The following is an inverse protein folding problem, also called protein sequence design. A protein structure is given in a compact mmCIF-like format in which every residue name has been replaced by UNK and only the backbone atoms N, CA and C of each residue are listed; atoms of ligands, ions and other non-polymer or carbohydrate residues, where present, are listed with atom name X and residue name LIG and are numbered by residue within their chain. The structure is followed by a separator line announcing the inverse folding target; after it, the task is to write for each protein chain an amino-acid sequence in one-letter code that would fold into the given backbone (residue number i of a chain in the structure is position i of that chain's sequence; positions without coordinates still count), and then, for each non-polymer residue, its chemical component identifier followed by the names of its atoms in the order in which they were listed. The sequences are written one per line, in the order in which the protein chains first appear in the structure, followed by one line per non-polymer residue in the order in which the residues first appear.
data_IF_750540263558
#
_entry.id   IF_750540263558
#
_cell.length_a   1.000
_cell.length_b   1.000
_cell.length_c   1.000
_cell.angle_alpha   90.00
_cell.angle_beta   90.00
_cell.angle_gamma   90.00
#
_symmetry.space_group_name_H-M   'P 1'
#
loop_
_entity.id
_entity.type
_entity.pdbx_description
1 polymer ?
#
# COMPACT_ATOMS: atom_id res chain seq x y z
N UNK A 1 1.40 -34.90 61.21
CA UNK A 1 0.38 -33.55 60.46
C UNK A 1 1.08 -32.13 60.10
N UNK A 2 1.68 -31.57 60.97
CA UNK A 2 1.94 -29.90 60.96
C UNK A 2 3.09 -30.42 60.27
N UNK A 3 4.19 -30.91 60.53
CA UNK A 3 5.15 -30.53 58.92
C UNK A 3 5.15 -31.03 57.68
N UNK A 4 3.77 -32.25 57.28
CA UNK A 4 3.50 -32.48 55.74
C UNK A 4 2.67 -31.02 55.34
N UNK A 5 2.25 -30.30 56.11
CA UNK A 5 1.63 -28.81 55.84
C UNK A 5 2.38 -28.23 55.29
N UNK A 6 3.35 -27.82 56.05
CA UNK A 6 4.67 -27.20 55.88
C UNK A 6 5.46 -27.51 54.64
N UNK A 7 5.75 -28.98 54.28
CA UNK A 7 6.47 -29.30 53.38
C UNK A 7 5.38 -29.52 51.63
N UNK A 8 3.91 -29.53 52.01
CA UNK A 8 3.11 -29.13 50.68
C UNK A 8 3.08 -27.56 50.77
N UNK A 9 3.03 -26.66 51.75
CA UNK A 9 3.36 -25.62 51.06
C UNK A 9 4.44 -24.69 50.48
N UNK A 10 5.43 -25.26 50.74
CA UNK A 10 6.70 -25.34 50.48
C UNK A 10 7.53 -24.86 48.95
N UNK A 11 6.66 -26.70 48.82
CA UNK A 11 6.09 -27.28 47.53
C UNK A 11 5.47 -26.49 46.21
N UNK A 12 4.48 -26.18 46.81
CA UNK A 12 3.25 -25.06 45.97
C UNK A 12 4.46 -23.63 45.78
N UNK A 13 4.85 -23.18 47.01
CA UNK A 13 5.39 -21.95 47.01
C UNK A 13 6.38 -21.39 45.22
N UNK A 14 7.13 -22.97 45.65
CA UNK A 14 8.30 -23.05 44.59
C UNK A 14 7.75 -23.50 43.06
N UNK A 15 6.76 -24.13 42.93
CA UNK A 15 6.28 -24.16 41.69
C UNK A 15 5.67 -23.19 40.80
N UNK A 16 4.61 -22.37 41.88
CA UNK A 16 4.16 -20.77 41.82
C UNK A 16 5.48 -19.93 41.67
N UNK A 17 6.57 -19.93 42.02
CA UNK A 17 7.73 -18.99 41.55
C UNK A 17 8.52 -19.33 40.18
N UNK A 18 8.00 -20.69 40.19
CA UNK A 18 8.17 -21.31 38.47
C UNK A 18 7.62 -20.70 37.69
N UNK A 19 6.34 -21.03 37.71
CA UNK A 19 5.55 -20.28 37.09
C UNK A 19 5.32 -18.94 36.39
N UNK A 20 5.22 -18.11 37.88
CA UNK A 20 5.61 -16.67 37.26
C UNK A 20 6.46 -15.91 37.17
N UNK A 21 8.09 -16.77 37.43
CA UNK A 21 9.16 -16.27 36.38
C UNK A 21 9.35 -16.66 35.06
N UNK A 22 8.68 -18.09 34.55
CA UNK A 22 8.39 -18.10 33.18
C UNK A 22 7.56 -17.70 32.68
N UNK A 23 5.68 -16.80 32.93
CA UNK A 23 5.47 -16.26 32.67
C UNK A 23 5.93 -14.79 32.16
N UNK A 24 6.89 -14.07 33.11
CA UNK A 24 7.58 -12.79 32.97
C UNK A 24 8.39 -12.80 32.18
N UNK A 25 8.92 -14.08 31.97
CA UNK A 25 9.84 -14.24 31.18
C UNK A 25 9.77 -14.26 29.27
N UNK A 26 8.36 -14.99 28.99
CA UNK A 26 7.83 -14.97 27.85
C UNK A 26 7.42 -13.62 27.48
N UNK A 27 6.62 -13.18 28.81
CA UNK A 27 5.62 -12.16 28.78
C UNK A 27 6.63 -10.78 28.03
N UNK A 28 8.00 -10.60 28.82
CA UNK A 28 9.03 -9.69 28.21
C UNK A 28 9.66 -9.23 27.02
N UNK A 29 9.86 -11.46 26.46
CA UNK A 29 10.28 -11.61 25.80
C UNK A 29 9.40 -10.70 24.45
N UNK A 30 8.31 -11.54 24.73
CA UNK A 30 7.45 -10.93 23.51
C UNK A 30 6.58 -9.34 23.30
N UNK A 31 7.06 -8.81 24.01
CA UNK A 31 6.95 -7.13 24.22
C UNK A 31 8.05 -6.27 23.09
N UNK A 32 8.90 -7.10 23.95
CA UNK A 32 10.55 -6.62 23.07
C UNK A 32 10.43 -7.28 21.69
N UNK A 33 9.88 -8.27 21.50
CA UNK A 33 10.13 -8.79 19.96
C UNK A 33 9.03 -8.07 19.45
N UNK A 34 7.64 -7.56 19.99
CA UNK A 34 6.85 -6.61 19.42
C UNK A 34 7.01 -5.14 18.92
N UNK A 35 7.65 -4.63 19.97
CA UNK A 35 8.72 -3.39 19.38
C UNK A 35 9.63 -2.94 19.22
N UNK A 36 11.02 -3.78 19.09
CA UNK A 36 12.25 -4.11 18.68
C UNK A 36 12.32 -4.89 17.42
N UNK A 37 11.58 -5.86 17.08
CA UNK A 37 12.09 -6.78 16.47
C UNK A 37 12.90 -7.80 16.98
N UNK A 38 13.12 -9.12 17.65
CA UNK A 38 13.93 -9.89 17.98
C UNK A 38 14.45 -10.64 16.26
N UNK A 39 15.64 -10.27 15.88
CA UNK A 39 16.21 -11.48 14.71
C UNK A 39 16.91 -10.59 13.54
N UNK A 40 17.80 -10.77 12.98
CA UNK A 40 18.31 -10.12 11.87
C UNK A 40 17.86 -9.17 10.66
N UNK A 41 15.88 -9.68 10.32
CA UNK A 41 15.81 -9.14 9.44
C UNK A 41 14.21 -8.52 10.25
N UNK A 42 13.94 -8.51 10.83
CA UNK A 42 12.70 -8.21 11.79
C UNK A 42 12.40 -7.20 12.06
N UNK A 43 12.28 -5.77 11.14
CA UNK A 43 11.74 -4.48 11.58
C UNK A 43 10.54 -4.87 12.54
N UNK A 44 10.50 -4.05 13.78
CA UNK A 44 9.83 -4.18 14.92
C UNK A 44 8.54 -2.91 14.50
N UNK A 45 7.55 -2.69 15.33
CA UNK A 45 6.45 -1.82 14.71
C UNK A 45 6.94 -0.70 14.27
N UNK A 46 8.09 -0.05 14.36
CA UNK A 46 7.98 0.92 13.58
C UNK A 46 8.78 0.76 12.05
N UNK A 47 8.81 -0.66 11.57
CA UNK A 47 9.29 -0.85 10.67
C UNK A 47 7.75 -1.09 9.57
N UNK A 48 6.91 -1.57 10.17
CA UNK A 48 5.26 -1.97 9.86
C UNK A 48 5.25 -0.50 9.30
N UNK A 49 5.43 0.82 10.34
CA UNK A 49 4.19 2.08 10.34
C UNK A 49 5.29 2.80 9.15
N UNK A 50 6.46 2.80 9.10
CA UNK A 50 7.23 3.12 7.57
C UNK A 50 6.87 2.27 6.70
N UNK A 51 6.69 1.22 6.37
CA UNK A 51 5.81 0.39 5.42
C UNK A 51 4.80 0.84 4.79
N UNK A 52 3.57 0.85 5.44
CA UNK A 52 2.29 1.78 6.06
C UNK A 52 2.19 2.96 5.11
N UNK A 53 2.96 4.19 5.80
CA UNK A 53 3.69 5.36 5.21
C UNK A 53 4.03 5.48 4.15
N UNK A 54 4.85 4.67 3.52
CA UNK A 54 5.19 4.54 2.25
C UNK A 54 3.89 3.62 1.14
N UNK A 55 3.78 2.85 1.39
CA UNK A 55 2.12 2.31 0.99
C UNK A 55 1.10 3.63 0.32
N UNK A 56 0.85 4.22 1.73
CA UNK A 56 0.02 5.24 1.42
C UNK A 56 0.45 6.67 0.90
N UNK A 57 1.69 7.29 0.57
CA UNK A 57 2.28 8.01 -0.41
C UNK A 57 2.21 7.13 -1.57
N UNK A 58 2.67 6.16 -2.15
CA UNK A 58 2.39 5.59 -3.07
C UNK A 58 1.06 5.39 -3.95
N UNK A 59 0.12 4.80 -2.96
CA UNK A 59 -1.28 5.17 -3.39
C UNK A 59 -1.76 6.22 -3.20
N UNK A 60 -1.67 7.25 -2.46
CA UNK A 60 -1.83 8.84 -2.59
C UNK A 60 -1.07 9.61 -3.98
N UNK A 61 0.34 9.25 -4.56
CA UNK A 61 0.23 9.67 -5.76
C UNK A 61 -0.18 9.13 -6.98
N UNK A 62 -0.17 7.80 -7.25
CA UNK A 62 -1.12 6.84 -7.70
C UNK A 62 -2.67 7.38 -7.97
N UNK A 63 -3.28 7.72 -7.12
CA UNK A 63 -4.90 8.23 -7.27
C UNK A 63 -4.79 9.82 -7.30
N UNK A 64 -3.88 11.17 -7.16
CA UNK A 64 -3.92 12.04 -7.33
C UNK A 64 -3.14 12.08 -8.82
N UNK A 65 -2.18 11.78 -8.95
CA UNK A 65 -1.20 12.07 -10.21
C UNK A 65 -1.67 11.17 -11.39
N UNK A 66 -1.06 9.47 -11.06
CA UNK A 66 -1.05 9.02 -11.82
C UNK A 66 -2.59 8.51 -12.31
N UNK A 67 -3.91 8.42 -12.10
CA UNK A 67 -5.05 8.27 -12.44
C UNK A 67 -5.86 9.50 -13.54
N UNK A 68 -5.57 10.59 -12.67
CA UNK A 68 -5.74 11.51 -13.89
C UNK A 68 -5.32 11.65 -15.19
N UNK A 69 -3.78 11.20 -14.59
CA UNK A 69 -3.43 11.19 -16.10
C UNK A 69 -3.19 10.16 -17.48
N UNK A 70 -3.63 8.92 -16.66
CA UNK A 70 -3.47 7.86 -17.18
C UNK A 70 -4.53 6.93 -17.32
N UNK A 71 -5.76 7.36 -16.37
CA UNK A 71 -6.59 6.01 -16.22
C UNK A 71 -7.82 6.94 -16.79
N UNK A 72 -8.19 8.41 -16.22
CA UNK A 72 -9.38 9.17 -16.54
C UNK A 72 -9.50 9.69 -18.22
N UNK A 73 -7.85 10.17 -18.43
CA UNK A 73 -7.90 10.25 -19.82
C UNK A 73 -8.34 9.70 -20.67
N UNK A 74 -8.66 8.38 -20.67
CA UNK A 74 -9.01 7.23 -21.35
C UNK A 74 -10.86 6.91 -21.38
N UNK A 75 -10.73 7.79 -20.88
CA UNK A 75 -12.52 7.09 -20.10
C UNK A 75 -13.32 8.18 -20.43
N UNK A 76 -14.63 7.58 -21.31
CA UNK A 76 -15.65 8.88 -21.37
C UNK A 76 -16.46 9.13 -20.68
N UNK A 77 -16.94 10.52 -20.42
CA UNK A 77 -17.10 11.04 -19.51
C UNK A 77 -19.01 11.46 -19.73
N UNK A 78 -19.07 11.94 -18.82
CA UNK A 78 -20.79 12.31 -19.39
C UNK A 78 -20.53 13.43 -20.03
N UNK A 79 -21.72 13.14 -21.14
CA UNK A 79 -21.82 14.10 -22.77
C UNK A 79 -20.62 14.42 -23.12
N UNK A 80 -19.39 12.98 -23.16
CA UNK A 80 -18.55 12.91 -24.12
C UNK A 80 -18.67 11.61 -25.27
N UNK A 81 -18.21 11.28 -26.19
CA UNK A 81 -18.63 10.06 -27.42
C UNK A 81 -16.70 9.72 -27.19
N UNK A 82 -16.87 8.65 -27.76
CA UNK A 82 -15.64 8.07 -28.27
C UNK A 82 -15.60 7.71 -30.23
N UNK A 83 -14.87 7.93 -30.73
CA UNK A 83 -14.72 8.05 -32.18
C UNK A 83 -12.99 7.23 -32.66
N UNK A 84 -13.39 7.08 -33.44
CA UNK A 84 -12.25 5.98 -34.38
C UNK A 84 -11.65 6.93 -35.02
N UNK A 85 -10.11 7.87 -34.80
CA UNK A 85 -9.80 8.48 -35.54
C UNK A 85 -8.24 8.06 -36.09
N UNK A 86 -7.95 8.50 -37.29
CA UNK A 86 -6.47 8.38 -38.59
C UNK A 86 -5.54 9.30 -38.04
N UNK A 87 -4.50 8.50 -37.28
CA UNK A 87 -3.21 9.65 -37.36
C UNK A 87 -2.34 10.36 -37.99
N UNK A 88 -2.62 11.61 -38.65
CA UNK A 88 -1.77 12.46 -39.86
C UNK A 88 -1.12 12.71 -39.73
N UNK A 89 -0.79 12.91 -38.15
CA UNK A 89 0.71 13.71 -38.22
C UNK A 89 1.47 13.24 -36.86
N UNK A 90 2.90 13.46 -36.69
CA UNK A 90 3.63 12.96 -35.88
C UNK A 90 4.63 14.03 -34.97
N UNK A 91 4.40 14.81 -34.60
CA UNK A 91 4.97 15.84 -33.60
C UNK A 91 6.31 14.69 -32.89
N UNK A 92 7.75 15.02 -33.38
CA UNK A 92 8.85 14.18 -32.36
C UNK A 92 9.54 15.09 -31.60
N UNK A 93 10.12 15.10 -30.46
CA UNK A 93 10.49 15.89 -29.59
C UNK A 93 12.17 14.75 -29.32
N UNK A 94 12.82 15.47 -28.64
CA UNK A 94 13.98 14.51 -27.93
C UNK A 94 13.78 14.64 -26.42
N UNK A 95 14.41 13.78 -25.59
CA UNK A 95 14.17 14.24 -24.03
C UNK A 95 15.85 14.86 -23.75
N UNK A 96 16.19 15.27 -22.90
CA UNK A 96 17.77 15.39 -22.14
C UNK A 96 18.72 13.86 -22.58
N UNK A 97 18.22 13.09 -22.54
CA UNK A 97 19.02 11.83 -22.63
C UNK A 97 19.14 11.53 -24.16
N UNK A 98 18.35 12.20 -25.04
CA UNK A 98 18.44 11.60 -26.49
C UNK A 98 17.35 10.80 -27.06
N UNK A 99 16.37 10.16 -26.07
CA UNK A 99 15.56 9.44 -26.47
C UNK A 99 14.48 9.53 -27.53
N UNK A 100 13.79 9.49 -28.35
CA UNK A 100 12.59 9.96 -28.83
C UNK A 100 11.51 10.13 -28.22
N UNK A 101 10.69 11.34 -27.95
CA UNK A 101 9.49 11.30 -27.92
C UNK A 101 8.44 11.65 -28.58
N UNK A 102 7.32 11.13 -28.86
CA UNK A 102 6.39 11.38 -29.91
C UNK A 102 5.04 11.73 -28.91
N UNK A 103 4.27 12.96 -29.83
CA UNK A 103 3.06 13.11 -30.09
C UNK A 103 2.14 12.80 -30.85
N UNK A 104 1.22 12.00 -31.35
CA UNK A 104 0.46 12.22 -32.64
C UNK A 104 -0.70 13.10 -32.21
N UNK A 105 -0.76 13.70 -33.46
CA UNK A 105 -2.21 14.34 -34.03
C UNK A 105 -3.12 13.32 -34.92
N UNK A 106 -4.58 13.48 -34.68
CA UNK A 106 -5.38 12.74 -35.45
C UNK A 106 -6.60 13.29 -35.64
N UNK A 107 -7.04 13.08 -36.88
CA UNK A 107 -8.33 13.24 -37.57
C UNK A 107 -9.46 11.93 -37.67
N UNK A 108 -10.61 12.66 -36.94
CA UNK A 108 -11.89 12.34 -36.71
C UNK A 108 -12.98 12.77 -37.38
N UNK A 109 -13.90 12.08 -37.87
CA UNK A 109 -15.06 12.55 -38.53
C UNK A 109 -16.80 12.58 -37.29
N UNK A 110 -17.38 13.34 -37.41
CA UNK A 110 -18.42 13.60 -36.64
C UNK A 110 -19.83 14.72 -37.15
N UNK A 111 -20.58 13.73 -37.66
CA UNK A 111 -22.02 14.01 -38.45
C UNK A 111 -21.39 14.80 -39.81
N UNK A 112 -19.99 13.70 -40.76
CA UNK A 112 -19.50 14.52 -41.44
C UNK A 112 -18.46 15.60 -41.62
N UNK A 113 -18.50 16.29 -40.08
CA UNK A 113 -17.51 17.26 -40.50
C UNK A 113 -16.13 16.73 -39.95
N UNK A 114 -15.02 16.90 -40.62
CA UNK A 114 -13.48 15.81 -39.97
C UNK A 114 -13.29 17.70 -38.70
N UNK A 115 -12.76 16.80 -37.31
CA UNK A 115 -11.82 17.31 -36.50
C UNK A 115 -10.70 16.49 -36.28
N UNK A 116 -9.64 17.48 -35.83
CA UNK A 116 -8.10 17.38 -35.42
C UNK A 116 -8.54 17.36 -33.63
N UNK A 117 -7.90 15.98 -33.51
CA UNK A 117 -7.18 16.24 -31.85
C UNK A 117 -5.66 15.89 -31.97
N UNK A 118 -4.95 16.56 -30.52
CA UNK A 118 -3.75 16.59 -30.51
C UNK A 118 -3.82 15.52 -29.30
N UNK A 119 -2.53 14.60 -29.13
CA UNK A 119 -2.14 14.02 -27.43
C UNK A 119 -1.55 14.92 -26.89
N UNK A 120 -2.13 14.89 -25.37
CA UNK A 120 -1.67 16.19 -24.64
C UNK A 120 -1.01 15.50 -23.62
N UNK A 121 0.18 14.05 -24.10
CA UNK A 121 1.49 13.25 -24.11
C UNK A 121 2.32 13.15 -24.85
N UNK A 122 3.45 12.80 -24.24
CA UNK A 122 4.50 12.58 -25.18
C UNK A 122 5.01 10.84 -24.53
N UNK A 123 5.08 10.35 -25.90
CA UNK A 123 5.34 8.94 -25.18
C UNK A 123 6.21 8.42 -26.27
N UNK A 124 7.72 7.70 -25.74
CA UNK A 124 8.73 6.71 -26.91
C UNK A 124 7.74 5.68 -27.81
N UNK A 125 6.56 5.05 -27.40
CA UNK A 125 5.58 4.41 -27.84
C UNK A 125 5.22 5.59 -29.16
N UNK A 126 5.50 5.79 -30.70
CA UNK A 126 5.74 6.59 -31.74
C UNK A 126 4.50 5.54 -32.43
N UNK A 127 3.35 5.97 -32.18
CA UNK A 127 2.18 5.55 -33.75
C UNK A 127 2.76 5.82 -34.75
N UNK A 128 2.36 4.96 -35.54
CA UNK A 128 2.45 4.70 -37.00
C UNK A 128 1.52 6.13 -37.42
N UNK A 129 1.61 6.99 -38.64
CA UNK A 129 0.71 8.08 -39.62
C UNK A 129 -0.23 6.79 -40.51
N UNK A 130 -1.34 7.09 -40.79
CA UNK A 130 -1.84 6.40 -40.95
C UNK A 130 -2.76 5.36 -40.04
N UNK A 131 -2.01 4.79 -39.21
CA UNK A 131 -2.68 4.33 -37.66
C UNK A 131 -4.36 4.65 -37.33
N UNK A 132 -4.94 3.19 -36.79
CA UNK A 132 -6.19 4.39 -36.01
C UNK A 132 -5.80 4.70 -34.25
N UNK A 133 -6.45 5.35 -33.91
CA UNK A 133 -6.12 5.81 -32.62
C UNK A 133 -7.54 6.10 -32.15
N UNK A 134 -7.92 5.72 -30.26
CA UNK A 134 -9.27 6.30 -30.21
C UNK A 134 -9.27 7.79 -29.49
N UNK A 135 -10.37 8.70 -30.38
CA UNK A 135 -10.71 9.51 -29.76
C UNK A 135 -11.72 10.17 -28.76
N UNK A 136 -11.62 10.92 -28.00
CA UNK A 136 -12.21 11.39 -27.04
C UNK A 136 -13.12 12.38 -26.89
N UNK A 137 -14.19 12.81 -27.52
CA UNK A 137 -14.48 14.11 -27.70
C UNK A 137 -16.06 14.95 -27.12
N UNK A 138 -16.21 15.94 -26.70
CA UNK A 138 -17.14 16.08 -26.11
C UNK A 138 -18.33 16.51 -27.21
N UNK A 139 -19.60 15.76 -27.16
CA UNK A 139 -20.96 15.88 -27.93
C UNK A 139 -21.50 17.08 -28.08
N UNK A 140 -21.09 18.10 -27.12
CA UNK A 140 -21.43 19.50 -27.29
C UNK A 140 -20.57 20.46 -28.54
N UNK A 141 -19.37 20.03 -28.00
CA UNK A 141 -18.28 20.88 -28.40
C UNK A 141 -16.83 19.75 -29.22
N UNK A 142 -17.24 19.00 -30.05
CA UNK A 142 -16.41 18.06 -30.65
C UNK A 142 -14.96 18.57 -31.24
N UNK A 143 -14.88 19.96 -31.47
CA UNK A 143 -13.34 20.28 -31.07
C UNK A 143 -12.34 20.24 -30.29
N UNK A 144 -12.99 20.18 -28.74
CA UNK A 144 -12.43 20.03 -27.28
C UNK A 144 -12.23 18.74 -27.53
N UNK A 145 -11.36 17.86 -28.40
CA UNK A 145 -11.17 16.25 -28.39
C UNK A 145 -10.08 16.34 -28.02
N UNK A 146 -9.98 14.79 -27.39
CA UNK A 146 -8.20 14.50 -27.12
C UNK A 146 -8.09 13.03 -27.28
N UNK A 147 -6.96 12.47 -27.49
CA UNK A 147 -6.65 11.11 -27.98
C UNK A 147 -6.23 10.37 -26.70
N UNK A 148 -7.10 9.14 -26.55
CA UNK A 148 -7.10 8.02 -25.32
C UNK A 148 -6.08 7.47 -25.21
N UNK A 149 -4.95 7.67 -24.17
CA UNK A 149 -4.09 6.39 -24.18
C UNK A 149 -4.51 4.93 -24.33
N UNK A 150 -3.24 4.05 -24.89
CA UNK A 150 -3.33 2.98 -25.25
C UNK A 150 -3.87 2.09 -24.01
N UNK A 151 -4.30 1.12 -23.99
CA UNK A 151 -5.39 -0.31 -23.33
C UNK A 151 -3.90 -0.14 -22.15
N UNK A 152 -2.72 -0.44 -22.62
CA UNK A 152 -2.06 -1.00 -21.72
C UNK A 152 -1.33 -0.03 -20.93
N UNK A 153 -1.14 1.28 -21.60
CA UNK A 153 -0.58 2.24 -20.49
C UNK A 153 -1.83 2.57 -19.90
N UNK A 154 -3.16 2.57 -19.75
CA UNK A 154 -3.92 2.40 -19.13
C UNK A 154 -3.70 1.28 -17.84
N UNK A 155 -3.70 0.32 -18.08
CA UNK A 155 -2.83 -0.62 -17.07
C UNK A 155 -2.08 -0.28 -15.96
N UNK A 156 -1.17 -0.15 -17.38
CA UNK A 156 0.12 0.58 -16.18
C UNK A 156 0.21 1.34 -15.43
N UNK A 157 -0.74 2.37 -15.73
CA UNK A 157 -1.56 3.40 -14.33
C UNK A 157 -2.31 2.65 -13.15
N UNK A 158 -2.67 1.68 -13.63
CA UNK A 158 -3.21 0.61 -12.34
C UNK A 158 -2.29 0.18 -11.57
N UNK A 159 -0.98 0.11 -11.84
CA UNK A 159 0.26 -0.50 -10.72
C UNK A 159 0.42 -0.23 -9.73
N UNK A 160 0.90 1.67 -9.75
CA UNK A 160 0.85 2.25 -8.94
C UNK A 160 0.10 2.60 -7.59
N UNK A 161 -1.06 2.52 -7.86
CA UNK A 161 -2.23 2.95 -6.94
C UNK A 161 -2.61 1.24 -6.23
N UNK A 162 -2.31 0.25 -7.03
CA UNK A 162 -2.53 -1.28 -6.66
C UNK A 162 -1.35 -1.42 -5.89
N UNK A 163 0.11 -1.22 -6.02
CA UNK A 163 1.31 -1.61 -4.97
C UNK A 163 1.31 -1.04 -4.16
N UNK A 164 0.84 0.42 -3.80
CA UNK A 164 0.64 1.74 -2.79
C UNK A 164 -0.21 0.65 -1.88
N UNK A 165 -1.10 0.34 -2.28
CA UNK A 165 -2.74 -0.08 -1.23
C UNK A 165 -1.71 -1.89 -1.20
N UNK A 166 -0.81 -2.49 -1.45
CA UNK A 166 -0.53 -4.04 -1.11
C UNK A 166 0.49 -3.49 0.09
N UNK A 167 1.11 -2.71 -0.08
CA UNK A 167 2.31 -2.18 0.92
C UNK A 167 1.53 -1.89 1.74
N UNK A 168 0.81 -0.71 2.12
CA UNK A 168 -0.41 -0.48 2.98
C UNK A 168 -1.18 -1.58 3.89
N UNK A 169 -1.89 -2.45 2.90
CA UNK A 169 -2.20 -3.55 3.33
C UNK A 169 -1.91 -4.60 4.21
N UNK A 170 -0.18 -4.86 3.44
CA UNK A 170 0.56 -5.93 4.75
C UNK A 170 1.64 -4.87 5.66
N UNK A 171 1.73 -3.74 6.21
CA UNK A 171 2.03 -2.76 6.54
C UNK A 171 0.56 -2.86 8.24
N UNK A 172 -0.55 -2.75 7.30
CA UNK A 172 -1.61 -3.16 8.19
C UNK A 172 -1.62 -4.03 8.95
N UNK A 173 -1.56 -5.44 8.39
CA UNK A 173 -1.30 -6.78 8.74
C UNK A 173 -0.33 -7.16 9.86
N UNK A 174 1.31 -6.73 9.55
CA UNK A 174 1.78 -6.71 10.17
C UNK A 174 2.01 -6.02 11.91
N UNK A 175 1.10 -4.66 11.50
CA UNK A 175 1.04 -3.90 12.62
C UNK A 175 -0.34 -4.64 13.79
N UNK A 176 -1.50 -5.33 13.03
CA UNK A 176 -2.15 -5.95 13.74
C UNK A 176 -1.55 -7.22 14.82
N UNK A 177 -1.22 -7.77 13.71
CA UNK A 177 -0.28 -9.46 14.50
C UNK A 177 0.72 -8.68 15.67
N UNK A 178 1.30 -7.64 15.36
CA UNK A 178 2.67 -7.13 16.20
C UNK A 178 2.01 -6.12 17.63
N UNK A 179 0.75 -5.92 17.42
CA UNK A 179 -0.11 -5.68 18.37
C UNK A 179 -0.63 -6.22 19.50
N UNK A 180 -1.31 -7.42 18.58
CA UNK A 180 -1.33 -8.44 19.39
C UNK A 180 -0.54 -9.28 20.28
N UNK A 181 0.71 -9.52 19.50
CA UNK A 181 1.64 -10.29 20.61
C UNK A 181 2.22 -9.24 21.41
N UNK A 182 2.28 -7.71 21.55
CA UNK A 182 2.79 -7.15 22.47
C UNK A 182 1.17 -6.78 23.44
N UNK A 183 0.04 -6.93 23.16
CA UNK A 183 -0.81 -7.38 24.24
C UNK A 183 -1.06 -8.63 24.95
N UNK A 184 -0.86 -9.55 24.09
CA UNK A 184 -0.80 -11.31 24.52
C UNK A 184 0.44 -10.88 25.92
N UNK A 185 1.77 -10.36 25.26
CA UNK A 185 2.38 -10.46 26.60
C UNK A 185 2.66 -9.54 27.24
N UNK A 186 2.07 -8.46 27.08
CA UNK A 186 1.66 -7.54 28.35
C UNK A 186 0.85 -8.17 29.44
N UNK A 187 -0.25 -8.77 28.99
CA UNK A 187 -1.22 -9.07 29.75
C UNK A 187 -0.26 -10.16 30.46
N UNK A 188 0.66 -11.42 30.34
CA UNK A 188 1.33 -12.26 30.64
C UNK A 188 2.37 -11.66 31.87
N UNK A 189 3.24 -10.65 31.50
CA UNK A 189 3.76 -10.19 32.43
C UNK A 189 3.50 -9.39 33.49
N UNK A 190 1.96 -8.70 33.49
CA UNK A 190 1.06 -8.15 34.22
C UNK A 190 0.62 -9.26 35.19
N UNK A 191 0.30 -10.59 34.82
CA UNK A 191 -0.09 -11.56 35.57
C UNK A 191 1.34 -11.85 36.56
N UNK A 192 2.06 -11.93 35.71
CA UNK A 192 3.67 -12.36 36.33
C UNK A 192 4.09 -11.68 37.63
N UNK A 193 3.77 -10.64 37.37
CA UNK A 193 4.32 -9.83 38.24
C UNK A 193 3.33 -9.39 39.73
N UNK A 194 2.30 -9.79 39.41
CA UNK A 194 0.80 -10.05 40.29
C UNK A 194 0.95 -11.14 41.33
N UNK A 195 1.66 -12.06 40.70
CA UNK A 195 1.85 -13.71 41.23
C UNK A 195 3.51 -13.21 42.25
N UNK A 196 4.06 -12.61 41.65
CA UNK A 196 5.26 -12.39 42.74
C UNK A 196 5.16 -11.59 43.58
N UNK A 197 4.18 -10.53 43.93
CA UNK A 197 3.85 -9.74 44.98
C UNK A 197 2.69 -10.42 46.02
N UNK A 198 1.96 -11.35 45.25
CA UNK A 198 0.76 -11.93 46.00
C UNK A 198 2.43 -12.92 47.20
N UNK A 199 2.48 -13.23 46.77
CA UNK A 199 3.65 -14.11 47.28
C UNK A 199 4.96 -13.35 48.32
N UNK A 200 5.08 -12.58 47.60
CA UNK A 200 5.95 -11.51 48.19
C UNK A 200 5.61 -10.97 50.00
N UNK A 201 3.82 -10.92 49.91
CA UNK A 201 3.54 -9.99 50.70
C UNK A 201 2.89 -11.62 51.97
N UNK A 202 2.77 -12.73 51.75
CA UNK A 202 2.29 -13.97 52.14
C UNK A 202 3.68 -14.34 53.26
N UNK A 203 4.95 -14.07 53.02
CA UNK A 203 6.44 -13.64 53.66
C UNK A 203 6.66 -13.01 54.70
N UNK A 204 5.81 -12.26 55.12
CA UNK A 204 5.82 -11.67 56.19
C UNK A 204 5.46 -11.64 57.36
N UNK A 205 5.58 -12.10 58.56
CA UNK A 205 4.88 -12.53 59.94
C UNK A 205 4.84 -11.02 60.36
#
# INVERSE_FOLDING_TARGET
MAADLWASASRYAASEQGRSAGATAVGGALVADGIVGFGRNREGLGGAVKMMLFGLVFFAVGMFLVKPMLIDAGTVGSGEAKAVGTVTNRNESRDDDGDRLCSPDATFTVAGTVYTASAGYRSSACPLVGGSVDVIYDVARPADARIAPDATFRLLGWVFPAAGLLFFVVGLWTTVVRAGQIGVGGALLLRGLRGRRSAAGAGTP
#
